data_IF_079933721786
#
_entry.id   IF_079933721786
#
_cell.length_a   1.000
_cell.length_b   1.000
_cell.length_c   1.000
_cell.angle_alpha   90.00
_cell.angle_beta   90.00
_cell.angle_gamma   90.00
#
_symmetry.space_group_name_H-M   'P 1'
#
loop_
_entity.id
_entity.type
_entity.pdbx_description
1 polymer ?
#
# COMPACT_ATOMS: atom_id res chain seq x y z
N UNK A 1 -21.86 13.76 12.33
CA UNK A 1 -21.47 12.92 11.48
C UNK A 1 -20.07 13.62 10.40
N UNK A 2 -20.09 14.58 10.42
CA UNK A 2 -19.04 15.29 9.60
C UNK A 2 -17.89 15.31 10.31
N UNK A 3 -17.93 15.26 11.82
CA UNK A 3 -16.99 15.71 12.33
C UNK A 3 -16.20 14.80 13.10
N UNK A 4 -16.61 13.01 12.60
CA UNK A 4 -15.71 12.29 12.96
C UNK A 4 -14.78 11.91 11.91
N UNK A 5 -15.05 12.77 10.60
CA UNK A 5 -14.45 12.23 9.47
C UNK A 5 -13.23 13.45 9.28
N UNK A 6 -13.43 14.72 9.51
CA UNK A 6 -12.90 15.57 9.23
C UNK A 6 -11.51 15.16 9.81
N UNK A 7 -11.07 14.82 11.50
CA UNK A 7 -9.86 14.34 11.73
C UNK A 7 -8.87 13.39 10.72
N UNK A 8 -10.09 12.51 10.50
CA UNK A 8 -9.40 11.50 9.41
C UNK A 8 -9.09 11.59 8.17
N UNK A 9 -9.45 12.70 7.29
CA UNK A 9 -9.20 13.01 6.60
C UNK A 9 -7.57 13.41 5.94
N UNK A 10 -6.78 13.17 6.04
CA UNK A 10 -5.04 13.57 5.96
C UNK A 10 -4.63 13.26 4.50
N UNK A 11 -4.09 14.16 3.70
CA UNK A 11 -3.07 14.04 3.01
C UNK A 11 -1.87 13.05 2.62
N UNK A 12 -1.33 12.18 2.26
CA UNK A 12 -0.47 11.73 2.24
C UNK A 12 0.53 12.50 1.92
N UNK A 13 1.01 13.04 3.00
CA UNK A 13 2.35 13.45 3.35
C UNK A 13 3.50 13.20 2.74
N UNK A 14 4.71 13.25 1.66
CA UNK A 14 5.92 12.74 1.45
C UNK A 14 6.76 13.77 1.87
N UNK A 15 7.47 13.10 2.98
CA UNK A 15 8.48 13.90 3.73
C UNK A 15 9.92 14.31 2.79
N UNK A 16 10.12 14.75 2.15
CA UNK A 16 11.20 15.26 1.15
C UNK A 16 12.68 14.79 2.17
N UNK A 17 12.58 14.67 3.24
CA UNK A 17 14.47 14.91 3.59
C UNK A 17 14.36 13.02 3.80
N UNK A 18 13.18 11.86 3.15
CA UNK A 18 13.51 10.97 3.13
C UNK A 18 14.03 10.73 1.70
N UNK A 19 15.04 10.08 1.36
CA UNK A 19 15.37 9.49 -0.15
C UNK A 19 15.77 7.90 -0.22
N UNK A 20 14.73 7.20 -0.19
CA UNK A 20 13.24 7.72 -0.92
C UNK A 20 12.61 7.20 0.48
N UNK A 21 10.86 7.64 0.35
CA UNK A 21 10.36 7.64 1.08
C UNK A 21 9.90 6.57 0.54
N UNK A 22 9.96 5.43 1.52
CA UNK A 22 9.20 4.13 1.49
C UNK A 22 8.01 3.91 1.77
N UNK A 23 7.14 3.77 0.96
CA UNK A 23 5.65 2.77 1.34
C UNK A 23 4.80 1.69 0.81
N UNK A 24 5.04 1.43 2.09
CA UNK A 24 4.36 -0.56 2.05
C UNK A 24 3.32 -0.43 1.86
N UNK A 25 2.41 -1.59 0.86
CA UNK A 25 0.88 -1.36 0.66
C UNK A 25 0.56 -2.49 0.88
N UNK A 26 -0.30 -2.99 1.80
CA UNK A 26 -0.31 -4.47 2.16
C UNK A 26 -2.46 -4.45 2.39
N UNK A 27 -2.96 -5.34 2.30
CA UNK A 27 -3.88 -5.56 2.44
C UNK A 27 -4.49 -7.14 2.01
N UNK A 28 -5.69 -7.81 2.21
CA UNK A 28 -5.94 -8.69 1.16
C UNK A 28 -6.24 -9.17 -0.21
N UNK A 29 -6.11 -10.34 -1.01
CA UNK A 29 -6.48 -10.53 -2.50
C UNK A 29 -7.65 -9.78 -2.79
N UNK A 30 -7.54 -9.01 -3.80
CA UNK A 30 -8.91 -8.24 -4.61
C UNK A 30 -9.45 -7.37 -3.61
N UNK A 31 -8.59 -6.64 -2.46
CA UNK A 31 -8.58 -5.37 -2.28
C UNK A 31 -8.21 -3.97 -2.51
N UNK A 32 -7.79 -4.73 -4.15
CA UNK A 32 -7.23 -3.25 -5.42
C UNK A 32 -5.91 -3.18 -4.89
N UNK A 33 -5.32 -3.30 -4.42
CA UNK A 33 -3.52 -2.87 -3.98
C UNK A 33 -3.19 -2.48 -5.15
N UNK A 34 -2.56 -3.02 -6.34
CA UNK A 34 -1.75 -3.47 -7.46
C UNK A 34 -2.95 -2.27 -8.03
N UNK A 35 -3.95 -1.85 -8.09
CA UNK A 35 -4.65 -0.91 -8.57
C UNK A 35 -4.52 0.43 -8.25
N UNK A 36 -4.40 1.07 -7.15
CA UNK A 36 -4.33 1.95 -5.97
C UNK A 36 -3.06 1.86 -6.46
N UNK A 37 -1.39 1.15 -6.17
CA UNK A 37 -0.46 1.58 -6.77
C UNK A 37 -0.47 2.25 -7.66
N UNK A 38 -1.04 1.72 -8.77
CA UNK A 38 -0.92 2.67 -10.02
C UNK A 38 -1.45 3.78 -9.73
N UNK A 39 -2.60 3.95 -9.43
CA UNK A 39 -2.97 5.09 -8.98
C UNK A 39 -2.16 6.57 -8.55
N UNK A 40 -1.86 5.89 -7.32
CA UNK A 40 -0.87 6.62 -6.45
C UNK A 40 0.83 7.17 -7.28
N UNK A 41 1.38 5.88 -7.94
CA UNK A 41 2.29 6.27 -8.83
C UNK A 41 2.50 7.22 -9.68
N UNK A 42 0.90 7.06 -10.63
CA UNK A 42 0.68 8.45 -11.46
C UNK A 42 0.53 9.90 -11.09
N UNK A 43 -0.25 10.01 -9.69
CA UNK A 43 -0.74 10.95 -9.05
C UNK A 43 0.66 11.88 -8.41
N UNK A 44 1.88 10.78 -8.31
CA UNK A 44 2.98 11.55 -7.20
C UNK A 44 4.20 11.62 -8.41
N UNK A 45 3.80 10.56 -10.26
CA UNK A 45 4.24 11.67 -11.14
C UNK A 45 4.04 13.06 -11.70
N UNK A 46 2.34 13.08 -11.31
CA UNK A 46 2.01 14.51 -12.09
C UNK A 46 2.48 15.26 -11.24
N UNK A 47 2.72 15.32 -9.51
CA UNK A 47 3.51 16.14 -8.38
C UNK A 47 4.92 16.42 -9.12
N UNK A 48 5.71 15.77 -10.46
CA UNK A 48 7.22 16.03 -10.44
C UNK A 48 7.86 14.93 -9.61
N UNK A 49 7.11 13.85 -8.81
CA UNK A 49 8.29 13.23 -7.73
C UNK A 49 8.83 12.02 -8.75
N UNK A 50 10.21 11.66 -8.64
CA UNK A 50 10.44 10.21 -9.15
C UNK A 50 10.16 8.80 -8.54
N UNK A 51 9.14 7.95 -9.15
CA UNK A 51 8.39 6.98 -8.54
C UNK A 51 9.23 6.01 -8.89
N UNK A 52 9.20 4.70 -7.92
CA UNK A 52 9.36 3.16 -8.56
C UNK A 52 8.64 2.68 -7.77
N UNK A 53 8.19 1.40 -8.44
CA UNK A 53 7.53 -0.05 -8.09
C UNK A 53 8.63 -0.97 -7.14
N UNK A 54 8.01 -1.68 -6.54
CA UNK A 54 8.80 -2.70 -6.03
C UNK A 54 7.63 -4.30 -6.17
N UNK A 55 7.68 -5.27 -7.02
CA UNK A 55 6.63 -6.06 -7.39
C UNK A 55 6.64 -7.43 -5.64
N UNK A 56 6.31 -7.13 -4.77
CA UNK A 56 6.77 -8.06 -3.66
C UNK A 56 5.80 -9.12 -3.45
N UNK A 57 4.14 -9.46 -4.24
CA UNK A 57 3.45 -10.24 -4.33
C UNK A 57 4.11 -11.13 -5.67
N UNK A 58 5.28 -11.75 -4.93
CA UNK A 58 6.00 -12.90 -6.03
C UNK A 58 5.66 -14.23 -5.76
N UNK A 59 4.81 -14.52 -5.59
CA UNK A 59 3.42 -15.69 -5.74
C UNK A 59 2.30 -16.29 -6.70
N UNK A 60 2.41 -14.95 -7.24
CA UNK A 60 1.07 -14.13 -8.54
C UNK A 60 1.85 -13.56 -9.30
N UNK A 61 2.42 -14.82 -10.59
CA UNK A 61 2.96 -14.19 -11.83
C UNK A 61 1.60 -12.85 -12.30
N UNK A 62 1.09 -13.03 -12.78
CA UNK A 62 0.00 -11.94 -12.65
C UNK A 62 -0.51 -10.67 -11.96
N UNK A 63 -0.09 -10.97 -11.09
CA UNK A 63 0.24 -9.52 -9.65
C UNK A 63 1.29 -8.97 -10.19
N UNK A 64 2.64 -9.88 -11.02
CA UNK A 64 3.88 -9.18 -11.30
C UNK A 64 3.42 -8.70 -12.58
N UNK A 65 3.07 -9.04 -13.62
CA UNK A 65 2.65 -8.82 -14.76
C UNK A 65 1.85 -7.51 -15.00
N UNK A 66 0.75 -7.57 -13.95
CA UNK A 66 -0.03 -5.96 -13.90
C UNK A 66 0.59 -5.28 -13.31
N UNK A 67 1.65 -4.99 -12.38
CA UNK A 67 1.84 -3.69 -11.98
C UNK A 67 3.02 -3.20 -13.23
N UNK A 68 3.70 -4.35 -13.52
CA UNK A 68 4.76 -4.19 -14.61
C UNK A 68 3.85 -3.12 -15.61
N UNK A 69 2.64 -3.52 -15.98
CA UNK A 69 1.76 -2.78 -17.26
C UNK A 69 1.69 -1.41 -16.66
N UNK A 70 1.27 -1.32 -15.32
CA UNK A 70 0.80 0.10 -14.68
C UNK A 70 2.36 0.90 -15.02
N UNK A 71 3.60 0.22 -14.33
CA UNK A 71 4.67 0.64 -14.93
C UNK A 71 5.07 1.26 -16.09
N UNK A 72 5.14 0.46 -16.96
CA UNK A 72 5.01 0.84 -18.38
C UNK A 72 4.08 2.10 -18.77
N UNK A 73 2.91 2.16 -18.84
CA UNK A 73 1.75 2.89 -18.83
C UNK A 73 2.18 4.25 -18.23
N UNK A 74 2.78 4.29 -17.08
CA UNK A 74 3.05 5.59 -16.17
C UNK A 74 4.53 5.98 -16.13
N UNK A 75 5.24 5.16 -16.74
CA UNK A 75 6.86 5.10 -17.16
C UNK A 75 7.31 5.59 -15.91
N UNK A 76 7.10 4.32 -15.23
CA UNK A 76 7.40 3.94 -13.70
C UNK A 76 8.07 2.60 -13.89
N UNK A 77 9.42 3.09 -13.24
CA UNK A 77 10.21 1.48 -12.96
C UNK A 77 9.95 0.77 -12.61
N UNK A 78 9.44 -0.82 -12.83
CA UNK A 78 9.12 -1.86 -11.50
C UNK A 78 10.38 -2.68 -11.84
N UNK A 79 10.66 -2.49 -10.31
CA UNK A 79 12.04 -3.96 -9.47
C UNK A 79 11.22 -5.05 -9.86
N UNK A 80 11.63 -6.50 -10.03
CA UNK A 80 10.84 -7.84 -10.14
C UNK A 80 11.57 -8.61 -9.90
N UNK A 81 11.21 -9.80 -9.45
CA UNK A 81 12.50 -11.13 -9.19
C UNK A 81 11.03 -12.24 -10.07
N UNK A 82 11.60 -12.90 -9.95
CA UNK A 82 11.72 -14.77 -10.37
C UNK A 82 10.28 -14.58 -9.72
N UNK A 83 9.15 -15.62 -10.61
CA UNK A 83 7.94 -15.88 -9.59
C UNK A 83 9.11 -17.36 -8.24
N UNK A 84 7.99 -17.04 -7.10
CA UNK A 84 8.21 -17.43 -6.01
C UNK A 84 9.68 -16.71 -5.72
N UNK A 85 9.96 -15.44 -5.58
CA UNK A 85 11.17 -14.89 -5.20
C UNK A 85 10.93 -14.66 -3.87
N UNK A 86 11.69 -14.41 -2.38
CA UNK A 86 11.36 -13.79 -0.93
C UNK A 86 11.25 -12.37 -1.40
N UNK A 87 10.02 -12.06 -1.16
CA UNK A 87 9.73 -10.77 -1.04
C UNK A 87 10.37 -9.62 -0.33
N UNK A 88 10.82 -10.34 0.92
CA UNK A 88 11.93 -9.14 1.71
C UNK A 88 12.97 -8.96 0.47
N UNK A 89 13.39 -10.15 -0.42
CA UNK A 89 14.76 -9.59 -1.01
C UNK A 89 14.27 -9.03 -2.37
N UNK A 90 13.15 -8.93 -2.87
CA UNK A 90 12.61 -7.68 -3.61
C UNK A 90 12.72 -6.48 -3.09
N UNK A 91 12.19 -5.90 -1.91
CA UNK A 91 11.52 -5.34 -1.70
C UNK A 91 13.06 -4.43 -0.88
N UNK A 92 13.74 -5.33 -0.91
CA UNK A 92 15.22 -4.76 -0.07
C UNK A 92 16.45 -4.33 -1.24
N UNK A 93 15.98 -5.08 -2.70
CA UNK A 93 16.79 -4.64 -4.19
C UNK A 93 16.28 -3.69 -4.48
N UNK A 94 14.45 -3.51 -4.51
CA UNK A 94 14.02 -2.22 -4.98
C UNK A 94 14.62 -0.60 -4.15
N UNK A 95 14.78 -1.16 -2.62
CA UNK A 95 15.45 0.13 -1.67
C UNK A 95 16.65 0.66 -2.48
N UNK A 96 17.58 -0.04 -2.66
CA UNK A 96 19.12 -0.09 -2.73
C UNK A 96 18.63 0.29 -4.25
N UNK A 97 18.10 0.30 -5.18
CA UNK A 97 18.18 0.80 -6.78
C UNK A 97 17.34 1.95 -6.63
N UNK A 98 16.45 2.69 -5.65
CA UNK A 98 16.07 3.64 -5.74
C UNK A 98 16.95 4.71 -4.85
N UNK A 99 17.75 3.87 -3.90
CA UNK A 99 18.38 5.04 -3.29
C UNK A 99 19.66 5.28 -4.08
N UNK A 100 20.47 4.51 -5.01
CA UNK A 100 21.24 5.10 -5.95
C UNK A 100 20.88 5.16 -7.67
N UNK A 101 19.23 5.76 -7.56
CA UNK A 101 19.07 6.83 -8.82
C UNK A 101 18.19 7.32 -8.27
N UNK A 102 18.45 8.01 -6.80
CA UNK A 102 17.42 9.40 -6.44
C UNK A 102 16.37 9.70 -6.43
N UNK A 103 15.46 8.27 -6.35
CA UNK A 103 14.22 8.34 -6.68
C UNK A 103 13.55 8.66 -5.01
N UNK A 104 12.22 9.63 -5.30
CA UNK A 104 11.60 10.07 -4.22
C UNK A 104 10.79 9.40 -3.20
N UNK A 105 10.26 8.59 -4.41
CA UNK A 105 9.42 7.73 -3.81
C UNK A 105 9.31 6.09 -4.01
N UNK A 106 9.09 5.10 -3.34
CA UNK A 106 9.37 3.55 -3.52
C UNK A 106 7.84 3.40 -3.14
N UNK A 107 7.10 2.73 -4.01
CA UNK A 107 5.74 2.09 -3.70
C UNK A 107 6.22 0.62 -3.86
N UNK A 108 5.73 -0.21 -2.78
CA UNK A 108 6.37 -1.77 -2.28
C UNK A 108 4.71 -2.55 -2.24
N UNK A 109 4.53 -3.38 -3.02
CA UNK A 109 3.52 -3.88 -3.35
C UNK A 109 3.70 -5.70 -2.55
N UNK A 110 2.50 -6.16 -1.79
CA UNK A 110 2.92 -7.47 -1.30
C UNK A 110 1.46 -8.39 -1.64
N UNK A 111 1.75 -9.20 -1.07
CA UNK A 111 1.26 -10.63 -0.82
C UNK A 111 -0.28 -10.52 -0.45
N UNK A 112 -1.05 -10.86 -0.65
CA UNK A 112 -2.56 -10.56 0.36
C UNK A 112 -3.11 -11.89 0.51
N UNK A 113 -2.35 -12.93 0.50
CA UNK A 113 -3.35 -14.36 0.83
C UNK A 113 -3.74 -14.32 2.12
N UNK A 114 -4.79 -14.33 2.69
CA UNK A 114 -4.98 -14.46 3.80
C UNK A 114 -5.47 -16.32 4.35
N UNK A 115 -5.20 -16.62 3.63
CA UNK A 115 -5.55 -18.22 3.33
C UNK A 115 -4.51 -19.29 4.76
N UNK A 116 -3.34 -18.54 5.04
CA UNK A 116 -3.13 -18.66 5.95
C UNK A 116 -2.44 -17.68 6.92
N UNK A 117 -3.55 -16.56 7.80
CA UNK A 117 -3.21 -15.81 8.27
C UNK A 117 -1.81 -15.48 8.94
N UNK A 118 -1.05 -16.73 9.48
CA UNK A 118 -0.23 -16.22 10.18
C UNK A 118 1.19 -16.25 9.28
N UNK A 119 1.30 -16.92 8.10
CA UNK A 119 2.29 -16.96 7.40
C UNK A 119 2.70 -15.15 6.57
N UNK A 120 1.04 -14.63 6.36
CA UNK A 120 1.13 -13.76 5.72
C UNK A 120 1.42 -12.64 6.77
N UNK A 121 1.02 -12.41 7.57
CA UNK A 121 1.68 -11.49 8.98
C UNK A 121 3.22 -11.67 9.11
N UNK A 122 3.58 -12.89 8.92
CA UNK A 122 5.18 -13.11 9.48
C UNK A 122 5.94 -12.63 8.13
N UNK A 123 5.65 -12.68 6.91
CA UNK A 123 6.20 -12.52 5.58
C UNK A 123 6.34 -11.09 5.74
N UNK A 124 4.88 -10.51 5.82
CA UNK A 124 4.48 -8.94 6.06
C UNK A 124 5.77 -8.54 7.14
N UNK A 125 5.91 -8.96 8.11
CA UNK A 125 6.98 -8.30 9.23
C UNK A 125 8.05 -8.38 8.94
N UNK A 126 8.62 -9.19 7.68
CA UNK A 126 10.03 -9.68 7.55
C UNK A 126 10.16 -8.69 6.28
N UNK A 127 9.37 -8.28 5.44
CA UNK A 127 9.28 -7.03 4.62
C UNK A 127 9.63 -5.88 5.39
N UNK A 128 9.09 -5.15 6.37
CA UNK A 128 9.41 -4.18 7.36
C UNK A 128 10.11 -4.26 7.88
N UNK A 129 10.54 -5.16 8.44
CA UNK A 129 11.93 -5.55 9.38
C UNK A 129 13.47 -5.43 8.36
N UNK A 130 13.04 -5.97 6.97
CA UNK A 130 14.08 -5.28 6.16
C UNK A 130 14.58 -4.42 5.37
N UNK A 131 13.15 -3.59 5.03
CA UNK A 131 12.99 -2.03 4.95
C UNK A 131 14.09 -1.39 6.39
N UNK A 132 13.82 -1.27 7.93
CA UNK A 132 14.55 -0.80 8.10
C UNK A 132 15.86 -0.97 8.29
N UNK A 133 16.31 -2.09 7.82
CA UNK A 133 17.73 -2.10 7.86
C UNK A 133 18.66 -1.57 6.66
N UNK A 134 17.79 -0.69 6.03
CA UNK A 134 18.04 -0.07 4.91
C UNK A 134 18.17 1.69 5.06
N UNK A 135 17.16 1.45 5.81
CA UNK A 135 16.40 3.20 6.00
C UNK A 135 16.09 2.52 7.46
N UNK A 136 16.39 3.28 8.96
CA UNK A 136 15.36 2.79 9.90
C UNK A 136 14.23 3.14 10.43
N UNK A 137 13.92 4.31 9.45
CA UNK A 137 12.45 5.04 9.13
C UNK A 137 12.05 4.36 8.35
N UNK A 138 12.47 3.21 7.73
CA UNK A 138 11.67 2.44 6.89
C UNK A 138 10.57 1.24 6.91
N UNK A 139 9.42 1.24 6.38
CA UNK A 139 8.81 2.17 5.75
C UNK A 139 8.42 3.16 6.64
N UNK A 140 8.44 4.40 5.64
CA UNK A 140 7.86 5.72 6.49
C UNK A 140 6.41 5.48 6.46
N UNK A 141 5.45 4.53 5.74
CA UNK A 141 4.08 4.79 5.42
C UNK A 141 3.69 3.16 5.53
N UNK A 142 2.77 2.87 5.79
CA UNK A 142 2.23 1.12 5.74
C UNK A 142 0.72 1.89 5.24
N UNK A 143 0.43 1.32 4.31
CA UNK A 143 -1.17 1.96 3.49
C UNK A 143 -1.61 0.36 3.62
N UNK A 144 -2.48 0.49 4.24
CA UNK A 144 -3.56 -0.46 4.50
C UNK A 144 -4.86 -0.20 3.25
N UNK A 145 -5.11 -1.39 2.64
CA UNK A 145 -5.66 -0.95 1.33
C UNK A 145 -7.12 -2.37 1.53
N UNK A 146 -8.21 -1.70 1.90
CA UNK A 146 -9.25 -2.30 2.29
C UNK A 146 -10.64 -1.90 1.06
N UNK A 147 -11.44 -3.36 0.84
CA UNK A 147 -12.27 -3.41 0.14
C UNK A 147 -13.99 -2.64 0.92
N UNK A 148 -14.54 -1.86 0.85
CA UNK A 148 -15.35 -1.06 1.60
C UNK A 148 -16.92 -2.13 1.33
N UNK A 149 -16.76 -2.87 0.56
CA UNK A 149 -18.29 -3.71 0.12
C UNK A 149 -18.01 -4.74 1.49
N UNK A 150 -17.28 -5.27 1.97
CA UNK A 150 -16.46 -6.17 3.03
C UNK A 150 -17.73 -6.41 4.04
N UNK A 151 -17.68 -4.67 4.49
CA UNK A 151 -18.54 -4.48 5.72
C UNK A 151 -17.16 -4.65 7.03
N UNK A 152 -18.09 -5.40 7.98
CA UNK A 152 -17.77 -6.01 9.41
C UNK A 152 -15.90 -6.75 8.83
N UNK A 153 -16.29 -7.39 7.79
CA UNK A 153 -14.65 -8.23 7.15
C UNK A 153 -13.85 -6.72 7.65
N UNK A 154 -13.66 -6.08 6.54
CA UNK A 154 -12.99 -5.30 6.50
C UNK A 154 -12.11 -4.24 7.70
N UNK A 155 -13.38 -4.44 8.74
CA UNK A 155 -13.13 -3.30 10.13
C UNK A 155 -11.77 -4.65 10.56
N UNK A 156 -12.44 -5.70 10.75
CA UNK A 156 -11.59 -7.01 11.34
C UNK A 156 -10.62 -6.91 10.67
N UNK A 157 -10.46 -7.30 9.29
CA UNK A 157 -8.56 -7.09 8.87
C UNK A 157 -8.01 -5.63 9.24
N UNK A 158 -8.67 -4.31 9.12
CA UNK A 158 -8.16 -3.61 9.36
C UNK A 158 -7.21 -2.98 10.86
N UNK A 159 -8.21 -4.28 11.48
CA UNK A 159 -7.47 -4.28 13.37
C UNK A 159 -6.67 -5.36 13.21
N UNK A 160 -6.31 -6.83 12.53
CA UNK A 160 -5.41 -7.36 12.26
C UNK A 160 -3.59 -6.97 11.95
N UNK A 161 -4.30 -6.36 10.65
CA UNK A 161 -3.04 -5.59 9.79
C UNK A 161 -2.29 -4.36 10.44
N UNK A 162 -2.97 -3.58 11.55
CA UNK A 162 -2.74 -2.99 12.45
C UNK A 162 -1.79 -3.09 13.82
N UNK A 163 -2.48 -4.34 14.23
CA UNK A 163 -1.35 -4.86 15.44
C UNK A 163 -0.47 -5.51 15.39
N UNK A 164 -0.55 -6.27 13.80
CA UNK A 164 0.69 -6.68 13.27
C UNK A 164 2.30 -5.77 12.10
N UNK A 165 1.62 -4.47 12.06
CA UNK A 165 2.70 -3.98 11.06
C UNK A 165 2.65 -2.50 11.85
N UNK A 166 1.43 -2.15 12.35
CA UNK A 166 1.53 -0.36 12.47
C UNK A 166 0.79 0.26 11.70
N UNK A 167 -0.11 -0.14 10.84
CA UNK A 167 -0.60 0.71 9.93
C UNK A 167 -0.64 2.44 10.05
N UNK A 168 -0.32 3.10 9.28
CA UNK A 168 0.06 4.50 8.90
C UNK A 168 -1.48 5.55 8.36
N UNK A 169 -2.28 4.78 7.67
CA UNK A 169 -2.71 5.15 6.52
C UNK A 169 -3.54 3.98 5.99
N UNK A 170 -5.02 4.29 5.84
CA UNK A 170 -5.80 2.91 5.20
C UNK A 170 -6.38 3.94 3.50
N UNK A 171 -6.77 3.10 2.82
CA UNK A 171 -7.43 3.67 1.38
C UNK A 171 -8.40 2.52 0.94
N UNK A 172 -9.79 3.25 1.24
CA UNK A 172 -10.82 2.49 0.77
C UNK A 172 -11.55 2.40 -0.70
N UNK A 173 -11.45 0.98 -0.91
CA UNK A 173 -11.95 0.75 -2.63
C UNK A 173 -13.60 0.48 -2.61
N UNK A 174 -13.85 0.35 -3.87
CA UNK A 174 -14.69 0.01 -4.13
C UNK A 174 -16.46 0.82 -3.29
N UNK A 175 -16.30 1.99 -3.00
CA UNK A 175 -17.00 3.14 -2.02
C UNK A 175 -18.62 3.04 -3.06
N UNK A 176 -18.60 3.19 -4.34
CA UNK A 176 -19.34 3.35 -5.41
C UNK A 176 -20.39 1.99 -5.42
N UNK A 177 -20.88 1.15 -4.65
CA UNK A 177 -21.32 -0.16 -4.73
C UNK A 177 -22.46 -0.41 -3.46
N UNK A 178 -22.61 0.52 -3.23
CA UNK A 178 -23.07 0.69 -1.34
C UNK A 178 -23.60 1.28 -0.41
N UNK A 179 -24.88 1.25 -0.04
CA UNK A 179 -25.67 1.98 1.10
C UNK A 179 -24.52 1.82 2.64
N UNK A 180 -22.93 1.88 2.43
CA UNK A 180 -22.05 0.99 3.20
C UNK A 180 -21.21 2.40 3.78
N UNK A 181 -21.74 3.69 3.94
CA UNK A 181 -21.07 4.89 4.57
C UNK A 181 -20.81 4.73 5.74
N UNK A 182 -21.56 3.75 6.31
CA UNK A 182 -21.16 2.93 7.96
C UNK A 182 -19.83 2.39 8.08
N UNK A 183 -19.48 1.98 7.28
CA UNK A 183 -18.18 0.61 7.67
C UNK A 183 -17.16 2.03 7.69
N UNK A 184 -17.09 3.07 6.85
CA UNK A 184 -16.18 4.34 6.66
C UNK A 184 -16.09 4.51 8.47
N UNK A 185 -17.23 5.41 8.87
CA UNK A 185 -17.82 5.73 9.89
C UNK A 185 -16.46 4.62 11.26
N UNK A 186 -17.10 3.18 10.92
CA UNK A 186 -16.70 2.30 11.89
C UNK A 186 -14.69 2.23 11.83
N UNK A 187 -14.65 2.66 10.75
CA UNK A 187 -13.03 2.55 10.96
C UNK A 187 -12.52 3.72 11.30
N UNK A 188 -13.02 5.26 10.98
CA UNK A 188 -12.62 6.20 11.44
C UNK A 188 -12.63 6.13 13.12
N UNK A 189 -13.70 5.75 13.08
CA UNK A 189 -14.10 5.59 14.66
C UNK A 189 -13.14 5.13 15.83
N UNK A 190 -13.22 3.83 15.15
CA UNK A 190 -12.15 2.51 15.83
C UNK A 190 -10.84 2.78 16.23
N UNK A 191 -10.43 2.59 14.90
CA UNK A 191 -8.63 3.01 14.32
C UNK A 191 -7.99 4.43 14.84
N UNK A 192 -9.04 5.28 14.20
CA UNK A 192 -8.92 6.51 14.33
C UNK A 192 -7.28 6.70 13.25
N UNK A 193 -7.26 6.13 12.28
CA UNK A 193 -6.29 6.20 11.28
C UNK A 193 -6.41 7.25 10.33
N UNK A 194 -5.77 7.46 9.85
CA UNK A 194 -6.10 8.67 8.70
C UNK A 194 -6.97 7.76 7.12
N UNK A 195 -7.56 7.97 6.76
CA UNK A 195 -8.13 7.55 5.17
C UNK A 195 -7.73 8.79 4.30
N UNK A 196 -7.03 8.52 3.64
CA UNK A 196 -6.06 9.05 2.70
C UNK A 196 -6.31 8.71 1.74
N UNK A 197 -7.62 7.86 0.62
CA UNK A 197 -8.29 7.80 -0.38
C UNK A 197 -9.06 6.90 -0.59
N UNK A 198 -10.51 8.06 -0.65
CA UNK A 198 -11.86 6.48 -1.11
C UNK A 198 -11.75 6.50 -2.31
N UNK A 199 -11.63 5.45 -3.33
CA UNK A 199 -11.96 5.41 -4.72
C UNK A 199 -13.55 5.42 -5.22
N UNK A 200 -13.82 6.80 -5.44
CA UNK A 200 -14.96 6.68 -6.24
C UNK A 200 -14.22 6.82 -7.92
N UNK A 201 -15.11 6.40 -8.62
CA UNK A 201 -14.37 6.15 -10.05
C UNK A 201 -14.07 7.64 -11.28
N UNK A 202 -14.10 8.84 -10.08
CA UNK A 202 -13.78 10.22 -10.57
C UNK A 202 -12.95 10.35 -9.63
N UNK A 203 -11.86 10.58 -8.95
CA UNK A 203 -10.91 10.99 -8.46
C UNK A 203 -9.88 10.36 -8.83
N UNK A 204 -9.13 10.80 -9.70
CA UNK A 204 -8.28 11.11 -10.41
C UNK A 204 -8.74 12.09 -11.81
#
# INVERSE_FOLDING_TARGET
MLDILRPTQQPLQIDGTAAPFAILIVGVNGAGKTTTIGKLARLLKQQGLKVMLAAGDTFRAAAVEQLQIWGDRNDVTVIAQATGADPAAVVFDALQAARARRIDVLLADTAGRLHTQSNLMDELKKVKRVMGRVDERAPHEVLLVLDASQGQNALQQARLFNDALGVTGIVLTKLDGTAKGGIVFAIASQLRLPILYGDRKSVV
#
